data_IF_099808921398
#
_entry.id   IF_099808921398
#
_cell.length_a   1.000
_cell.length_b   1.000
_cell.length_c   1.000
_cell.angle_alpha   90.00
_cell.angle_beta   90.00
_cell.angle_gamma   90.00
#
_symmetry.space_group_name_H-M   'P 1'
#
loop_
_entity.id
_entity.type
_entity.pdbx_description
1 polymer ?
#
# COMPACT_ATOMS: atom_id res chain seq x y z
N UNK A 1 -6.42 12.95 -12.05
CA UNK A 1 -6.45 11.67 -12.42
C UNK A 1 -5.81 10.72 -12.05
N UNK A 2 -5.93 9.84 -12.41
CA UNK A 2 -5.59 8.02 -11.67
C UNK A 2 -3.97 7.82 -12.68
N UNK A 3 -3.01 7.37 -12.26
CA UNK A 3 -2.00 6.78 -12.10
C UNK A 3 -2.52 5.44 -13.00
N UNK A 4 -1.12 5.37 -13.32
CA UNK A 4 -1.53 4.00 -14.70
C UNK A 4 -1.07 2.88 -13.37
N UNK A 5 -1.57 1.66 -13.60
CA UNK A 5 -1.25 0.77 -13.03
C UNK A 5 -0.08 0.02 -13.49
N UNK A 6 1.08 -0.42 -13.23
CA UNK A 6 1.97 -1.42 -13.76
C UNK A 6 1.32 -2.93 -14.38
N UNK A 7 2.12 -3.08 -15.22
CA UNK A 7 1.80 -4.57 -15.50
C UNK A 7 3.14 -5.09 -16.24
N UNK A 8 4.17 -6.43 -15.91
CA UNK A 8 3.57 -7.08 -14.82
C UNK A 8 3.55 -5.79 -13.43
N UNK A 9 2.41 -6.37 -12.59
CA UNK A 9 2.41 -5.42 -11.18
C UNK A 9 3.79 -5.21 -10.48
N UNK A 10 4.72 -4.78 -10.56
CA UNK A 10 6.16 -4.48 -9.87
C UNK A 10 5.98 -3.24 -9.49
N UNK A 11 7.20 -3.10 -8.27
CA UNK A 11 7.50 -1.70 -7.58
C UNK A 11 8.65 -1.13 -8.70
N UNK A 12 8.49 0.27 -8.88
CA UNK A 12 9.74 1.04 -10.03
C UNK A 12 9.74 2.44 -9.60
N UNK A 13 11.30 2.72 -9.56
CA UNK A 13 11.61 3.78 -8.98
C UNK A 13 10.78 4.92 -9.76
N UNK A 14 9.58 5.44 -10.25
CA UNK A 14 8.78 6.08 -10.47
C UNK A 14 7.86 6.02 -8.91
N UNK A 15 7.83 5.29 -7.66
CA UNK A 15 7.24 4.89 -6.81
C UNK A 15 7.62 5.41 -5.31
N UNK A 16 9.12 5.60 -5.69
CA UNK A 16 10.03 6.18 -4.87
C UNK A 16 9.78 7.36 -3.71
N UNK A 17 9.55 7.32 -2.82
CA UNK A 17 9.52 8.28 -1.74
C UNK A 17 11.00 9.08 -0.84
N UNK A 18 12.18 8.51 -1.42
CA UNK A 18 13.64 8.53 -0.75
C UNK A 18 13.19 7.95 0.76
N UNK A 19 12.62 7.35 1.52
CA UNK A 19 12.76 7.18 2.55
C UNK A 19 13.20 5.53 2.84
N UNK A 20 14.48 5.36 2.72
CA UNK A 20 15.01 3.71 2.55
C UNK A 20 13.88 2.59 2.75
N UNK A 21 13.46 2.84 4.30
CA UNK A 21 12.65 1.67 4.72
C UNK A 21 11.09 1.59 4.28
N UNK A 22 10.49 2.60 4.16
CA UNK A 22 9.60 2.63 3.21
C UNK A 22 9.52 2.40 1.63
N UNK A 23 10.06 2.54 1.33
CA UNK A 23 10.63 1.96 -0.05
C UNK A 23 10.80 0.65 -0.47
N UNK A 24 11.68 0.02 0.77
CA UNK A 24 11.66 -1.33 0.60
C UNK A 24 10.00 -2.33 1.01
N UNK A 25 9.33 -1.30 2.11
CA UNK A 25 7.67 -1.92 2.42
C UNK A 25 7.18 -1.75 1.33
N UNK A 26 7.17 -0.64 0.72
CA UNK A 26 6.59 -0.38 -0.70
C UNK A 26 6.66 -1.55 -1.69
N UNK A 27 7.79 -1.90 -2.06
CA UNK A 27 7.96 -2.99 -2.45
C UNK A 27 7.52 -4.33 -2.10
N UNK A 28 7.46 -4.59 -1.10
CA UNK A 28 6.75 -6.00 0.27
C UNK A 28 5.36 -5.53 -0.69
N UNK A 29 4.64 -4.20 -0.36
CA UNK A 29 3.15 -4.24 -0.76
C UNK A 29 3.30 -5.00 -2.33
N UNK A 30 4.12 -4.21 -3.51
CA UNK A 30 3.72 -4.74 -4.53
C UNK A 30 3.72 -6.20 -5.07
N UNK A 31 4.88 -6.37 -4.33
CA UNK A 31 5.39 -8.26 -4.37
C UNK A 31 3.46 -8.73 -3.96
N UNK A 32 3.66 -8.28 -2.57
CA UNK A 32 2.53 -8.96 -1.55
C UNK A 32 1.01 -8.55 -2.45
N UNK A 33 0.74 -8.20 -3.46
CA UNK A 33 -0.52 -7.90 -3.97
C UNK A 33 -0.72 -8.79 -5.68
N UNK A 34 0.65 -8.95 -6.12
CA UNK A 34 1.39 -9.38 -7.25
C UNK A 34 0.67 -11.34 -6.92
N UNK A 35 1.47 -11.33 -5.57
CA UNK A 35 1.19 -12.99 -5.04
C UNK A 35 0.22 -13.58 -5.09
N UNK A 36 -0.89 -12.78 -4.33
CA UNK A 36 -2.21 -12.97 -4.18
C UNK A 36 -2.93 -13.08 -5.55
N UNK A 37 -2.33 -11.75 -6.99
CA UNK A 37 -3.28 -11.92 -7.98
C UNK A 37 -2.86 -13.32 -8.66
N UNK A 38 -1.77 -13.93 -8.34
CA UNK A 38 -1.30 -14.82 -8.89
C UNK A 38 -1.67 -16.29 -8.66
N UNK A 39 -2.23 -16.15 -7.47
CA UNK A 39 -2.91 -17.04 -6.22
C UNK A 39 -4.00 -16.81 -5.47
N UNK A 40 -5.06 -16.56 -6.21
CA UNK A 40 -6.35 -15.97 -5.31
C UNK A 40 -7.21 -16.69 -4.19
N UNK A 41 -6.66 -18.22 -4.70
CA UNK A 41 -7.45 -18.70 -3.74
C UNK A 41 -6.65 -19.64 -2.43
N UNK A 42 -5.61 -18.59 -2.25
CA UNK A 42 -4.00 -18.78 -1.07
C UNK A 42 -4.39 -17.74 0.01
N UNK A 43 -5.77 -17.96 1.23
CA UNK A 43 -5.76 -17.45 2.04
C UNK A 43 -3.69 -17.14 2.61
N UNK A 44 -3.43 -17.80 2.91
CA UNK A 44 -2.17 -17.73 3.37
C UNK A 44 -1.11 -16.18 2.74
N UNK A 45 -1.05 -16.14 1.55
CA UNK A 45 -0.38 -15.14 0.81
C UNK A 45 -1.46 -13.86 1.00
N UNK A 46 -3.20 -13.86 0.91
CA UNK A 46 -3.56 -12.76 1.68
C UNK A 46 -3.35 -12.42 3.10
N UNK A 47 -3.27 -13.12 4.02
CA UNK A 47 -3.05 -12.98 5.19
C UNK A 47 -1.66 -12.54 5.49
N UNK A 48 -0.90 -12.51 4.55
CA UNK A 48 0.63 -12.08 4.40
C UNK A 48 0.40 -10.51 3.54
N UNK A 49 -0.11 -10.12 2.75
CA UNK A 49 -0.56 -8.65 2.72
C UNK A 49 -1.12 -8.19 3.51
N UNK A 50 -2.19 -9.17 4.17
CA UNK A 50 -2.92 -7.57 5.17
C UNK A 50 -1.63 -7.73 6.53
N UNK A 51 -0.84 -8.20 6.86
CA UNK A 51 0.31 -8.22 7.56
C UNK A 51 0.98 -6.98 7.19
N UNK A 52 1.53 -7.17 5.77
CA UNK A 52 2.60 -6.39 5.04
C UNK A 52 2.33 -5.28 5.29
N UNK A 53 0.64 -5.13 4.50
CA UNK A 53 0.16 -3.11 4.58
C UNK A 53 0.14 -2.67 6.32
N UNK A 54 -0.44 -3.76 7.12
CA UNK A 54 -0.25 -2.97 8.29
C UNK A 54 0.52 -2.85 9.23
N UNK A 55 2.13 -3.34 8.92
CA UNK A 55 3.47 -3.33 9.33
C UNK A 55 3.92 -1.88 8.90
N UNK A 56 3.84 -2.12 7.35
CA UNK A 56 4.02 -0.66 6.86
C UNK A 56 3.28 0.88 7.08
N UNK A 57 1.40 0.54 7.36
CA UNK A 57 1.34 2.09 7.81
C UNK A 57 1.43 2.04 9.16
N UNK A 58 1.47 1.66 10.02
CA UNK A 58 2.40 1.76 11.62
C UNK A 58 3.48 1.86 11.10
N UNK A 59 4.63 1.98 10.06
CA UNK A 59 5.81 2.38 10.03
C UNK A 59 5.76 3.64 9.88
N UNK A 60 4.82 4.29 8.64
CA UNK A 60 4.80 5.28 8.01
C UNK A 60 4.16 6.19 8.86
N UNK A 61 2.97 5.82 10.05
CA UNK A 61 2.32 6.97 10.93
C UNK A 61 3.66 6.89 11.75
N UNK A 62 4.36 6.23 11.99
CA UNK A 62 5.02 6.59 13.06
C UNK A 62 6.41 7.76 12.61
N UNK A 63 6.89 7.98 11.44
CA UNK A 63 7.43 9.01 11.01
C UNK A 63 6.54 10.16 11.08
N UNK A 64 5.27 9.85 10.17
CA UNK A 64 4.40 11.49 10.09
C UNK A 64 4.27 12.03 11.35
N UNK A 65 4.09 11.25 12.54
CA UNK A 65 4.11 11.33 13.98
C UNK A 65 5.00 12.23 14.29
N UNK A 66 6.30 11.63 14.41
CA UNK A 66 7.61 11.83 14.30
C UNK A 66 7.93 13.47 14.42
N UNK A 67 7.59 13.59 12.63
CA UNK A 67 7.92 14.62 12.06
C UNK A 67 6.82 16.03 11.95
N UNK A 68 5.82 15.90 13.16
CA UNK A 68 4.94 16.46 13.23
C UNK A 68 3.95 16.58 11.63
N UNK A 69 4.21 15.56 11.04
CA UNK A 69 3.48 16.13 9.24
C UNK A 69 1.90 16.66 9.41
N UNK A 70 1.56 17.87 8.84
CA UNK A 70 0.75 18.34 8.78
C UNK A 70 -0.63 17.58 8.65
N UNK A 71 -0.66 16.73 7.22
CA UNK A 71 -1.75 15.77 6.68
C UNK A 71 -1.79 14.72 7.51
N UNK A 72 -1.14 14.30 8.82
CA UNK A 72 -1.08 13.09 9.05
C UNK A 72 -2.65 12.72 9.40
N UNK A 73 -3.82 13.49 9.55
CA UNK A 73 -5.02 12.67 10.03
C UNK A 73 -5.54 12.13 8.97
N UNK A 74 -5.61 13.17 7.64
CA UNK A 74 -6.41 13.08 6.37
C UNK A 74 -5.46 11.42 5.63
N UNK A 75 -4.11 11.31 5.61
CA UNK A 75 -3.11 10.20 5.67
C UNK A 75 -3.89 9.12 5.92
N UNK A 76 -3.98 9.54 7.35
CA UNK A 76 -4.38 8.11 8.53
C UNK A 76 -5.76 7.72 8.05
N UNK A 77 -6.79 8.72 7.52
CA UNK A 77 -8.23 8.05 7.28
C UNK A 77 -7.73 7.12 6.15
N UNK A 78 -7.03 7.56 5.12
CA UNK A 78 -6.83 6.71 3.68
C UNK A 78 -6.05 5.23 4.22
N UNK A 79 -5.59 5.16 4.92
CA UNK A 79 -4.66 3.83 5.55
C UNK A 79 -6.19 3.02 6.52
N UNK A 80 -7.10 3.59 7.34
CA UNK A 80 -7.55 2.85 7.77
C UNK A 80 -9.36 2.25 7.16
N UNK A 81 -9.83 3.36 6.25
CA UNK A 81 -10.32 2.93 5.20
C UNK A 81 -10.07 1.39 4.41
N UNK A 82 -8.55 1.27 3.98
CA UNK A 82 -8.00 0.58 2.71
C UNK A 82 -7.82 -1.14 3.97
N UNK A 83 -7.15 -0.56 5.25
CA UNK A 83 -7.13 -1.44 6.25
C UNK A 83 -8.57 -2.29 6.41
N UNK A 84 -9.61 -1.35 6.73
CA UNK A 84 -11.07 -1.96 6.87
C UNK A 84 -11.43 -2.82 5.77
N UNK A 85 -10.83 -2.40 4.68
CA UNK A 85 -11.34 -3.16 3.47
C UNK A 85 -10.52 -4.65 2.98
N UNK A 86 -9.39 -4.13 3.58
CA UNK A 86 -8.47 -5.30 3.35
C UNK A 86 -8.65 -6.85 4.34
N UNK A 87 -8.63 -6.08 5.34
CA UNK A 87 -9.06 -7.39 6.76
C UNK A 87 -10.57 -7.63 6.44
N UNK A 88 -11.46 -7.08 5.78
CA UNK A 88 -13.07 -7.94 5.61
C UNK A 88 -12.62 -8.85 4.61
N UNK A 89 -11.38 -9.57 3.71
CA UNK A 89 -11.05 -10.03 2.95
C UNK A 89 -10.95 -11.48 3.56
N UNK A 90 -11.66 -12.56 2.42
CA UNK A 90 -11.18 -14.17 2.68
C UNK A 90 -10.74 -14.78 1.18
N UNK A 91 -10.16 -15.40 1.34
CA UNK A 91 -9.77 -16.31 -0.01
C UNK A 91 -10.80 -17.42 -0.30
N UNK A 92 -11.44 -17.40 -1.34
CA UNK A 92 -10.68 -16.72 -2.57
C UNK A 92 -11.14 -14.97 -3.01
N UNK A 93 -9.75 -14.53 -3.15
CA UNK A 93 -9.86 -12.72 -3.41
C UNK A 93 -10.61 -13.20 -5.29
N UNK A 94 -11.40 -11.76 -5.41
CA UNK A 94 -11.84 -11.61 -6.63
C UNK A 94 -10.90 -11.10 -7.47
N UNK A 95 -11.18 -10.64 -8.94
CA UNK A 95 -10.39 -10.00 -9.80
C UNK A 95 -10.39 -8.46 -9.50
N UNK A 96 -12.09 -8.37 -9.06
CA UNK A 96 -11.99 -6.89 -8.64
C UNK A 96 -11.18 -6.21 -7.59
N UNK A 97 -11.31 -7.07 -6.95
CA UNK A 97 -10.48 -6.87 -5.41
C UNK A 97 -8.89 -7.04 -5.31
N UNK A 98 -8.77 -7.82 -6.23
CA UNK A 98 -7.30 -7.43 -6.91
C UNK A 98 -6.56 -5.79 -7.74
N UNK A 99 -7.87 -5.93 -8.59
CA UNK A 99 -7.62 -4.81 -9.58
C UNK A 99 -7.95 -3.18 -8.55
N UNK A 100 -9.12 -3.32 -7.20
CA UNK A 100 -9.10 -2.38 -6.38
C UNK A 100 -7.86 -2.27 -5.42
N UNK A 101 -6.89 -3.57 -5.16
CA UNK A 101 -6.21 -3.43 -4.55
C UNK A 101 -4.42 -2.82 -5.26
N UNK A 102 -4.89 -3.49 -6.32
CA UNK A 102 -3.37 -2.77 -7.57
C UNK A 102 -3.80 -1.00 -7.73
N UNK A 103 -4.92 -0.85 -8.17
CA UNK A 103 -5.21 0.13 -8.19
C UNK A 103 -5.31 1.59 -6.80
N UNK A 104 -5.57 0.92 -5.93
CA UNK A 104 -5.55 1.68 -3.86
C UNK A 104 -4.00 2.44 -4.11
N UNK A 105 -2.86 1.38 -4.34
CA UNK A 105 -1.81 1.05 -4.06
C UNK A 105 -1.16 2.33 -4.78
N UNK A 106 -0.85 2.21 -5.97
CA UNK A 106 -0.91 2.77 -7.11
C UNK A 106 -1.09 4.28 -7.20
N UNK A 107 -1.82 4.84 -6.61
CA UNK A 107 -2.63 5.99 -6.52
C UNK A 107 -2.63 6.48 -5.18
N UNK A 108 -2.49 6.10 -3.94
CA UNK A 108 -2.18 6.46 -2.55
C UNK A 108 -0.56 6.95 -2.84
N UNK A 109 0.57 6.12 -3.17
CA UNK A 109 2.03 6.58 -3.13
C UNK A 109 2.12 7.88 -4.07
N UNK A 110 1.55 7.57 -5.39
CA UNK A 110 1.72 8.73 -6.09
C UNK A 110 0.95 9.93 -6.08
N UNK A 111 -0.07 10.12 -5.23
CA UNK A 111 -0.80 11.48 -4.89
C UNK A 111 -0.92 11.74 -3.42
N UNK A 112 -0.66 10.64 -2.61
CA UNK A 112 -0.70 11.07 -0.83
C UNK A 112 0.77 10.73 -0.27
N UNK A 113 1.67 9.65 -0.64
CA UNK A 113 2.82 9.51 0.02
C UNK A 113 4.04 10.47 -0.37
N UNK A 114 3.54 10.68 -1.89
CA UNK A 114 4.24 11.81 -2.38
C UNK A 114 4.09 13.32 -1.84
N UNK A 115 3.13 13.66 -0.84
CA UNK A 115 3.20 14.60 -0.01
C UNK A 115 4.20 14.89 0.66
N UNK A 116 4.44 13.73 1.18
CA UNK A 116 5.76 13.84 2.75
C UNK A 116 7.05 13.44 2.06
N UNK A 117 6.91 13.89 0.86
CA UNK A 117 8.74 13.54 0.71
C UNK A 117 9.84 14.76 0.82
N UNK A 118 10.81 14.52 1.62
CA UNK A 118 11.06 15.49 2.21
C UNK A 118 10.80 16.72 3.30
N UNK A 119 9.89 16.40 4.16
CA UNK A 119 9.04 16.82 5.35
C UNK A 119 8.82 15.20 6.17
N UNK A 120 8.91 14.55 6.16
CA UNK A 120 10.02 13.07 7.23
C UNK A 120 10.84 13.30 7.56
#
# INVERSE_FOLDING_TARGET
MSHSIPEPFVWDESFKVFYEKLDEEHKGLFKGIFDVAGAKGDGGKLANLQKLVKAHFDSEEALMKGANYADFASHKGAHDDFLSTLNGLSAPVSDDTVHFAKNWLVNHIKSTDFQYKGKL
#
